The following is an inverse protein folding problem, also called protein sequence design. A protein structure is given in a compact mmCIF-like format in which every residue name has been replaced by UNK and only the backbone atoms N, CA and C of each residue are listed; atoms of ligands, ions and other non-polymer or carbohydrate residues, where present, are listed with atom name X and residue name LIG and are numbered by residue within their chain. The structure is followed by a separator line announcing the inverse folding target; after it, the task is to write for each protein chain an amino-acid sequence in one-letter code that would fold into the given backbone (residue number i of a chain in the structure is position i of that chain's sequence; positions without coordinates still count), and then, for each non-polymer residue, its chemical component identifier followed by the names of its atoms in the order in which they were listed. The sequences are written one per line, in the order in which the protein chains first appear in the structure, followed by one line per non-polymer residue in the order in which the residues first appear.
data_IF_422566259822
#
_entry.id   IF_422566259822
#
_cell.length_a   1.000
_cell.length_b   1.000
_cell.length_c   1.000
_cell.angle_alpha   90.00
_cell.angle_beta   90.00
_cell.angle_gamma   90.00
#
_symmetry.space_group_name_H-M   'P 1'
#
loop_
_entity.id
_entity.type
_entity.pdbx_description
1 polymer ?
#
# COMPACT_ATOMS: atom_id res chain seq x y z
N UNK A 1 26.58 1.15 -9.29
CA UNK A 1 24.98 1.10 -8.81
C UNK A 1 25.01 2.44 -8.33
N UNK A 2 23.32 2.91 -8.46
CA UNK A 2 23.16 4.12 -7.91
C UNK A 2 22.62 3.56 -6.35
N UNK A 3 22.07 4.69 -5.77
CA UNK A 3 21.82 4.32 -4.10
C UNK A 3 20.38 4.05 -4.22
N UNK A 4 19.84 4.56 -5.38
CA UNK A 4 18.42 3.86 -5.10
C UNK A 4 18.04 1.94 -5.31
N UNK A 5 19.27 1.74 -6.72
CA UNK A 5 19.71 0.47 -6.80
C UNK A 5 20.05 -0.55 -5.74
N UNK A 6 20.82 0.18 -4.94
CA UNK A 6 21.51 -0.51 -3.67
C UNK A 6 20.25 -0.65 -2.31
N UNK A 7 19.37 0.60 -2.35
CA UNK A 7 18.02 0.39 -1.17
C UNK A 7 17.03 -0.59 -1.84
N UNK A 8 17.05 -0.53 -3.53
CA UNK A 8 16.12 -1.76 -4.15
C UNK A 8 16.55 -2.96 -3.44
N UNK A 9 17.88 -3.30 -3.52
CA UNK A 9 18.20 -4.60 -3.56
C UNK A 9 18.35 -5.02 -1.94
N UNK A 10 18.82 -4.18 -0.92
CA UNK A 10 18.25 -3.80 0.52
C UNK A 10 16.70 -4.33 0.81
N UNK A 11 16.39 -3.76 0.34
CA UNK A 11 14.84 -3.59 0.45
C UNK A 11 14.22 -5.05 -0.25
N UNK A 12 15.15 -5.85 -0.95
CA UNK A 12 14.20 -6.86 -1.48
C UNK A 12 14.34 -8.01 -0.16
N UNK A 13 15.77 -8.19 0.41
CA UNK A 13 15.70 -8.91 1.43
C UNK A 13 15.01 -8.58 3.33
N UNK A 14 15.00 -7.36 3.79
CA UNK A 14 14.19 -6.78 4.18
C UNK A 14 12.73 -6.88 4.25
N UNK A 15 12.08 -7.02 3.44
CA UNK A 15 10.72 -6.72 3.62
C UNK A 15 10.19 -7.87 3.84
N UNK A 16 10.91 -9.07 2.92
CA UNK A 16 10.15 -10.84 3.78
C UNK A 16 10.69 -10.93 4.99
N UNK A 17 11.94 -10.42 5.86
CA UNK A 17 11.88 -11.05 6.92
C UNK A 17 11.04 -9.48 7.88
N UNK A 18 10.78 -9.01 7.48
CA UNK A 18 9.66 -7.93 8.55
C UNK A 18 8.36 -8.33 8.07
N UNK A 19 7.85 -8.73 7.15
CA UNK A 19 6.57 -8.96 7.19
C UNK A 19 6.40 -10.48 7.79
N UNK A 20 7.57 -11.37 8.32
CA UNK A 20 8.01 -12.87 8.69
C UNK A 20 7.62 -12.39 10.54
N UNK A 21 8.32 -11.19 10.69
CA UNK A 21 8.54 -11.06 12.45
C UNK A 21 7.36 -9.55 12.47
N UNK A 22 6.75 -9.62 11.63
CA UNK A 22 6.20 -8.28 12.25
C UNK A 22 6.80 -6.99 12.70
N UNK A 23 7.76 -7.20 11.97
CA UNK A 23 9.10 -6.21 12.69
C UNK A 23 8.51 -4.54 11.69
N UNK A 24 9.14 -3.16 12.00
CA UNK A 24 8.88 -1.88 11.28
C UNK A 24 10.19 -1.54 11.08
N UNK A 25 11.13 -1.35 10.22
CA UNK A 25 12.21 -0.41 10.15
C UNK A 25 12.31 1.22 9.08
N UNK A 26 12.91 1.71 9.70
CA UNK A 26 12.89 3.19 8.61
C UNK A 26 14.71 2.81 8.50
N UNK A 27 14.80 3.38 7.04
CA UNK A 27 15.41 3.50 5.99
C UNK A 27 15.54 5.22 5.31
N UNK A 28 15.81 6.47 5.84
CA UNK A 28 16.76 7.02 4.97
C UNK A 28 17.14 7.20 3.47
N UNK A 29 17.49 7.74 3.02
CA UNK A 29 18.30 8.14 1.76
C UNK A 29 18.67 8.92 1.94
N UNK A 30 20.22 8.77 1.70
CA UNK A 30 21.74 9.78 1.78
C UNK A 30 21.10 11.09 1.01
N UNK A 31 20.19 11.18 0.23
CA UNK A 31 19.49 12.32 0.12
C UNK A 31 18.64 13.31 0.21
N UNK A 32 18.03 12.29 1.20
CA UNK A 32 16.56 12.74 2.42
C UNK A 32 16.92 14.09 3.04
N UNK A 33 16.47 14.83 2.85
CA UNK A 33 16.32 16.29 3.05
C UNK A 33 15.62 16.05 4.69
N UNK A 34 16.53 17.26 5.97
CA UNK A 34 15.89 17.07 6.97
C UNK A 34 14.55 17.48 7.77
N UNK A 35 13.74 18.02 6.22
CA UNK A 35 12.53 18.47 6.52
C UNK A 35 11.56 17.49 5.39
N UNK A 36 10.46 16.60 6.40
CA UNK A 36 9.80 15.75 5.45
C UNK A 36 8.42 17.25 4.99
N UNK A 37 8.28 16.77 3.36
CA UNK A 37 6.90 17.97 3.09
C UNK A 37 5.60 17.24 2.43
N UNK A 38 6.17 16.04 2.58
CA UNK A 38 4.53 14.79 2.15
C UNK A 38 4.68 13.73 2.63
N UNK A 39 3.51 13.37 3.20
CA UNK A 39 3.50 11.83 3.83
C UNK A 39 2.38 10.91 2.35
N UNK A 40 3.12 9.55 2.22
CA UNK A 40 2.06 8.68 1.43
C UNK A 40 2.22 7.26 1.78
N UNK A 41 0.90 6.70 1.87
CA UNK A 41 0.86 5.19 2.42
C UNK A 41 0.38 4.16 1.63
N UNK A 42 0.75 3.11 1.69
CA UNK A 42 -0.19 2.38 1.04
C UNK A 42 -1.15 1.80 1.92
N UNK A 43 -2.20 0.95 1.40
CA UNK A 43 -3.77 0.80 1.77
C UNK A 43 -3.63 -1.04 2.83
N UNK A 44 -4.02 -1.77 1.96
CA UNK A 44 -3.80 -3.35 2.24
C UNK A 44 -2.35 -3.41 3.15
N UNK A 45 -2.78 -4.24 4.12
CA UNK A 45 -1.64 -4.45 5.11
C UNK A 45 -0.77 -3.51 5.35
N UNK A 46 -0.76 -2.02 5.17
CA UNK A 46 -0.52 -0.57 6.17
C UNK A 46 -1.17 -0.29 6.66
N UNK A 47 -2.42 0.47 5.74
CA UNK A 47 -3.39 1.21 6.73
C UNK A 47 -4.33 0.36 7.11
N UNK A 48 -4.47 -0.53 6.64
CA UNK A 48 -5.68 -1.87 6.87
C UNK A 48 -5.21 -3.17 7.55
N UNK A 49 -6.07 -3.74 8.27
CA UNK A 49 -5.34 -4.72 8.96
C UNK A 49 -6.03 -6.41 7.59
N UNK A 50 -6.90 -5.40 7.56
CA UNK A 50 -7.78 -6.29 6.66
C UNK A 50 -7.82 -6.26 5.00
N UNK A 51 -7.25 -7.34 3.86
CA UNK A 51 -6.84 -7.23 2.92
C UNK A 51 -8.41 -7.23 2.07
N UNK A 52 -8.68 -6.38 0.58
CA UNK A 52 -9.91 -6.37 -0.07
C UNK A 52 -10.34 -7.62 -0.46
N UNK A 53 -9.34 -8.11 -0.90
CA UNK A 53 -9.08 -9.09 -2.01
C UNK A 53 -9.58 -10.63 -1.74
N UNK A 54 -9.19 -11.01 -0.29
CA UNK A 54 -9.87 -11.94 0.44
C UNK A 54 -10.81 -11.85 0.66
N UNK A 55 -11.59 -10.59 0.86
CA UNK A 55 -12.97 -10.34 1.77
C UNK A 55 -14.27 -10.41 0.49
N UNK A 56 -13.71 -9.80 -0.44
CA UNK A 56 -14.89 -9.90 -2.13
C UNK A 56 -14.44 -12.10 -2.18
N UNK A 57 -13.41 -12.66 -2.21
CA UNK A 57 -13.37 -14.05 -2.41
C UNK A 57 -14.36 -14.98 -1.53
N UNK A 58 -14.52 -14.44 -0.31
CA UNK A 58 -15.10 -15.28 0.67
C UNK A 58 -16.71 -14.94 0.16
N UNK A 59 -17.23 -13.16 -0.02
CA UNK A 59 -18.47 -13.10 -0.47
C UNK A 59 -18.85 -14.39 -1.69
N UNK A 60 -17.76 -14.40 -2.51
CA UNK A 60 -18.16 -15.03 -4.06
C UNK A 60 -17.51 -16.63 -3.87
N UNK A 61 -17.63 -17.18 -2.69
CA UNK A 61 -17.00 -18.36 -2.32
C UNK A 61 -15.99 -18.96 -3.07
N UNK A 62 -14.96 -18.26 -3.40
CA UNK A 62 -13.80 -18.56 -3.88
C UNK A 62 -12.72 -18.42 -3.17
N UNK A 63 -12.74 -18.64 -1.82
CA UNK A 63 -11.40 -17.79 -0.77
C UNK A 63 -10.34 -19.11 -0.84
N UNK A 64 -10.59 -20.55 -1.36
CA UNK A 64 -9.28 -21.73 -1.24
C UNK A 64 -8.53 -21.20 -2.51
N UNK A 65 -9.25 -20.89 -3.54
CA UNK A 65 -8.64 -20.25 -5.07
C UNK A 65 -7.64 -19.22 -4.79
N UNK A 66 -8.05 -18.14 -4.40
CA UNK A 66 -7.73 -16.82 -4.00
C UNK A 66 -6.57 -17.10 -2.96
N UNK A 67 -6.85 -17.72 -2.17
CA UNK A 67 -5.61 -18.49 -1.22
C UNK A 67 -4.09 -18.81 -1.98
N UNK A 68 -5.09 -20.03 -2.68
CA UNK A 68 -4.12 -20.57 -3.20
C UNK A 68 -3.01 -19.75 -4.10
N UNK A 69 -4.03 -18.56 -5.15
CA UNK A 69 -2.98 -17.82 -6.16
C UNK A 69 -2.02 -16.76 -5.35
N UNK A 70 -2.73 -16.47 -3.98
CA UNK A 70 -1.80 -15.08 -3.29
C UNK A 70 -0.73 -15.66 -2.83
N UNK A 71 -0.48 -17.67 -2.20
CA UNK A 71 0.20 -17.95 -1.64
C UNK A 71 1.94 -18.00 -2.92
N UNK A 72 1.30 -18.45 -4.40
CA UNK A 72 1.97 -18.65 -5.17
C UNK A 72 2.99 -17.56 -5.36
N UNK A 73 2.29 -16.49 -5.73
CA UNK A 73 2.22 -15.08 -6.10
C UNK A 73 3.46 -14.51 -4.55
N UNK A 74 3.18 -14.97 -3.70
CA UNK A 74 3.83 -14.50 -2.36
C UNK A 74 5.19 -15.72 -2.50
N UNK A 75 5.21 -16.47 -2.96
CA UNK A 75 6.61 -17.50 -3.23
C UNK A 75 7.10 -17.11 -4.53
N UNK A 76 6.61 -16.15 -5.14
CA UNK A 76 7.77 -15.66 -6.11
C UNK A 76 7.32 -16.32 -7.33
N UNK A 77 6.73 -17.36 -7.46
CA UNK A 77 6.48 -18.09 -8.48
C UNK A 77 5.04 -17.19 -9.79
N UNK A 78 4.59 -16.04 -9.57
CA UNK A 78 4.11 -15.45 -10.88
C UNK A 78 4.26 -13.94 -10.37
N UNK A 79 4.25 -13.14 -11.17
CA UNK A 79 4.96 -11.60 -10.92
C UNK A 79 3.49 -10.87 -10.57
N UNK A 80 3.76 -9.88 -9.64
CA UNK A 80 2.27 -9.26 -9.14
C UNK A 80 1.04 -9.21 -10.24
N UNK A 81 1.79 -8.59 -10.97
CA UNK A 81 0.88 -7.62 -12.04
C UNK A 81 -0.69 -9.06 -12.30
N UNK A 82 0.86 -10.15 -12.82
CA UNK A 82 -0.39 -10.77 -13.44
C UNK A 82 -1.18 -12.59 -12.22
N UNK A 83 -0.59 -12.14 -11.08
CA UNK A 83 -1.22 -12.78 -9.85
C UNK A 83 -2.32 -11.81 -9.70
N UNK A 84 -1.80 -10.55 -9.88
CA UNK A 84 -3.12 -9.47 -9.64
C UNK A 84 -4.35 -9.87 -10.44
N UNK A 85 -4.25 -9.83 -11.47
CA UNK A 85 -5.04 -10.21 -12.38
C UNK A 85 -6.03 -11.32 -12.31
N UNK A 86 -5.06 -12.59 -12.34
CA UNK A 86 -5.76 -14.13 -11.98
C UNK A 86 -6.72 -13.68 -10.65
N UNK A 87 -6.27 -13.38 -9.59
CA UNK A 87 -7.09 -13.17 -8.89
C UNK A 87 -8.44 -12.23 -8.42
N UNK A 88 -7.95 -11.24 -9.50
CA UNK A 88 -9.41 -10.40 -9.70
C UNK A 88 -10.17 -10.71 -10.78
N UNK A 89 -9.93 -12.15 -11.69
CA UNK A 89 -10.88 -13.04 -12.65
C UNK A 89 -11.94 -13.49 -11.61
N UNK A 90 -11.21 -14.09 -10.78
CA UNK A 90 -12.41 -14.82 -9.75
C UNK A 90 -13.47 -13.89 -9.07
N UNK A 91 -13.14 -13.27 -9.01
CA UNK A 91 -14.30 -11.98 -8.62
C UNK A 91 -15.26 -11.43 -9.17
N UNK A 92 -15.01 -11.93 -11.25
CA UNK A 92 -15.66 -11.62 -12.61
C UNK A 92 -17.56 -11.93 -11.73
N UNK A 93 -18.28 -10.77 -11.98
CA UNK A 93 -19.96 -11.34 -11.88
C UNK A 93 -20.38 -11.13 -10.55
N UNK A 94 -19.53 -10.54 -9.92
CA UNK A 94 -20.10 -10.19 -8.65
C UNK A 94 -20.68 -8.42 -8.91
N UNK A 95 -21.71 -8.21 -7.79
CA UNK A 95 -22.64 -6.60 -8.59
C UNK A 95 -21.99 -5.44 -7.87
N UNK A 96 -21.96 -4.86 -8.32
CA UNK A 96 -21.07 -3.77 -7.94
C UNK A 96 -21.88 -3.45 -6.58
N UNK A 97 -23.01 -3.26 -5.99
CA UNK A 97 -23.72 -3.35 -4.49
C UNK A 97 -22.68 -4.21 -3.51
N UNK A 98 -22.85 -5.40 -4.21
CA UNK A 98 -21.88 -6.52 -3.26
C UNK A 98 -20.41 -6.05 -2.86
N UNK A 99 -19.67 -5.30 -3.94
CA UNK A 99 -18.24 -4.95 -3.96
C UNK A 99 -18.31 -3.89 -2.94
N UNK A 100 -19.23 -2.73 -2.86
CA UNK A 100 -19.33 -1.43 -2.54
C UNK A 100 -20.01 -1.99 -0.89
N UNK A 101 -20.28 -3.14 -0.48
CA UNK A 101 -20.77 -3.60 0.57
C UNK A 101 -19.56 -4.06 0.94
N UNK A 102 -18.56 -5.10 0.87
CA UNK A 102 -17.40 -5.31 1.45
C UNK A 102 -16.01 -4.08 1.40
N UNK A 103 -16.49 -3.63 0.66
CA UNK A 103 -15.70 -1.81 0.59
C UNK A 103 -15.48 -1.32 1.79
N UNK A 104 -17.23 -0.99 2.42
CA UNK A 104 -17.57 0.03 3.13
C UNK A 104 -17.78 -0.99 4.76
N UNK A 105 -17.24 -2.44 4.54
CA UNK A 105 -17.26 -3.13 6.18
C UNK A 105 -15.68 -3.12 6.42
N UNK A 106 -15.27 -2.91 5.34
CA UNK A 106 -13.37 -2.86 5.69
C UNK A 106 -13.08 -1.35 6.66
N UNK A 107 -12.36 -1.46 7.72
CA UNK A 107 -12.30 -0.18 8.61
C UNK A 107 -11.12 0.28 8.74
N UNK A 108 -10.31 0.92 9.24
CA UNK A 108 -9.07 1.62 9.76
C UNK A 108 -8.98 1.56 11.30
N UNK A 109 -7.94 0.89 11.98
CA UNK A 109 -7.41 0.89 12.97
C UNK A 109 -7.84 2.38 13.55
N UNK A 110 -8.39 2.46 15.19
CA UNK A 110 -8.29 3.89 15.09
C UNK A 110 -7.34 4.41 15.44
N UNK A 111 -6.41 4.06 15.70
CA UNK A 111 -5.23 5.13 15.74
C UNK A 111 -4.36 5.65 14.00
N UNK A 112 -4.94 4.56 13.20
CA UNK A 112 -4.30 4.77 11.95
C UNK A 112 -5.03 5.91 11.22
N UNK A 113 -6.66 6.11 11.40
CA UNK A 113 -7.73 7.48 11.44
C UNK A 113 -7.40 8.03 11.73
N UNK A 114 -6.72 8.23 13.71
CA UNK A 114 -6.35 9.46 14.26
C UNK A 114 -4.86 9.75 13.38
N UNK A 115 -3.85 9.18 13.16
CA UNK A 115 -2.59 9.98 12.47
C UNK A 115 -3.34 10.51 10.93
N UNK A 116 -4.31 9.97 10.13
CA UNK A 116 -4.50 10.60 8.97
C UNK A 116 -5.10 12.24 9.16
N UNK A 117 -6.27 12.19 10.18
CA UNK A 117 -6.72 13.67 10.79
C UNK A 117 -5.71 14.65 11.01
N UNK A 118 -4.47 14.40 11.98
CA UNK A 118 -4.07 15.07 12.54
C UNK A 118 -2.74 15.18 11.18
N UNK A 119 -2.36 14.63 10.39
CA UNK A 119 -1.26 15.77 9.76
C UNK A 119 -1.89 16.69 8.85
N UNK A 120 -1.00 17.40 9.12
CA UNK A 120 -1.08 18.98 8.31
C UNK A 120 -0.19 19.09 6.99
N UNK A 121 0.89 18.08 6.63
CA UNK A 121 1.40 18.16 5.58
C UNK A 121 0.50 17.21 4.74
N UNK A 122 0.60 17.39 3.38
CA UNK A 122 0.44 16.88 1.99
C UNK A 122 -0.07 15.39 2.54
N UNK A 123 -0.65 14.98 2.03
CA UNK A 123 -1.10 13.47 3.01
C UNK A 123 -1.82 12.79 1.25
N UNK A 124 -1.23 11.31 0.74
CA UNK A 124 -2.07 10.52 -0.04
C UNK A 124 -1.68 8.80 0.23
N UNK A 125 -3.27 8.14 -0.16
CA UNK A 125 -2.90 7.16 -0.13
C UNK A 125 -2.65 6.63 -1.47
N UNK A 126 -1.82 5.32 -1.47
CA UNK A 126 -0.84 4.60 -2.93
C UNK A 126 -0.76 3.29 -2.61
N UNK A 127 -2.04 2.49 -3.68
CA UNK A 127 -2.56 1.09 -3.47
C UNK A 127 -2.32 0.97 -4.70
N UNK A 128 -2.14 -0.43 -4.69
CA UNK A 128 -2.22 -1.57 -5.84
C UNK A 128 -3.92 -1.97 -5.76
N UNK A 129 -4.73 -1.95 -4.84
CA UNK A 129 -6.11 -2.34 -4.56
C UNK A 129 -7.21 -1.61 -5.27
N UNK A 130 -8.61 -1.95 -5.71
CA UNK A 130 -9.27 -1.12 -6.57
C UNK A 130 -8.98 -0.09 -6.06
N UNK A 131 -9.73 0.85 -7.24
CA UNK A 131 -9.82 2.80 -6.86
C UNK A 131 -10.77 2.91 -5.92
N UNK A 132 -12.12 2.08 -6.28
CA UNK A 132 -13.25 2.46 -5.50
C UNK A 132 -13.54 2.19 -4.36
N UNK A 133 -12.15 1.38 -3.86
CA UNK A 133 -11.88 1.42 -2.24
C UNK A 133 -11.24 2.11 -1.74
N UNK A 134 -10.00 2.59 -2.29
CA UNK A 134 -8.91 3.84 -1.83
C UNK A 134 -10.23 4.75 -1.98
N UNK A 135 -10.66 5.49 -2.72
CA UNK A 135 -12.11 6.26 -2.51
C UNK A 135 -12.66 6.59 -1.47
N UNK A 136 -13.48 5.64 -1.11
CA UNK A 136 -14.41 4.60 0.19
C UNK A 136 -13.19 5.66 1.43
N UNK A 137 -12.09 5.46 1.69
CA UNK A 137 -11.23 5.21 2.59
C UNK A 137 -10.76 6.73 2.77
N UNK A 138 -9.99 7.29 1.52
CA UNK A 138 -10.13 8.62 1.58
C UNK A 138 -11.53 9.56 1.76
N UNK A 139 -12.44 9.46 1.36
CA UNK A 139 -13.89 10.21 2.30
C UNK A 139 -14.18 9.94 3.31
N UNK A 140 -13.99 8.98 3.80
CA UNK A 140 -13.92 8.59 5.49
C UNK A 140 -12.76 9.49 6.21
N UNK A 141 -11.73 9.52 5.37
CA UNK A 141 -10.63 10.21 6.51
C UNK A 141 -10.54 11.86 6.13
N UNK A 142 -11.05 12.61 4.91
CA UNK A 142 -10.68 13.16 4.54
C UNK A 142 -9.55 13.80 3.61
N UNK A 143 -9.28 12.87 2.59
CA UNK A 143 -7.97 12.80 1.74
C UNK A 143 -8.46 12.95 0.80
N UNK A 144 -7.58 13.83 0.00
CA UNK A 144 -7.93 13.88 -1.51
C UNK A 144 -7.00 13.54 -2.84
N UNK A 145 -6.01 12.91 -2.24
CA UNK A 145 -5.06 13.00 -2.98
C UNK A 145 -5.13 10.89 -2.63
N UNK A 146 -4.81 10.52 -3.98
CA UNK A 146 -4.64 8.91 -3.63
C UNK A 146 -4.74 8.68 -5.17
N UNK A 147 -4.33 7.03 -5.55
CA UNK A 147 -4.19 6.10 -6.61
C UNK A 147 -4.77 4.90 -6.14
N UNK A 148 -5.07 4.18 -7.01
CA UNK A 148 -5.54 2.53 -7.09
C UNK A 148 -5.67 2.47 -8.07
N UNK A 149 -5.88 0.93 -8.42
CA UNK A 149 -6.34 0.18 -9.62
C UNK A 149 -7.82 0.30 -10.36
N UNK A 150 -7.93 0.92 -11.18
CA UNK A 150 -8.99 0.79 -12.36
C UNK A 150 -9.82 -0.41 -12.08
N UNK A 151 -10.90 -0.66 -12.01
CA UNK A 151 -11.64 -1.66 -12.33
C UNK A 151 -12.59 -1.49 -13.07
N UNK A 152 -13.08 -2.68 -13.95
CA UNK A 152 -14.56 -2.40 -14.92
C UNK A 152 -15.29 -3.32 -14.49
N UNK A 153 -16.99 -2.76 -15.03
CA UNK A 153 -18.08 -2.88 -15.10
C UNK A 153 -18.77 -3.58 -15.99
N UNK A 154 -19.78 -4.71 -16.28
CA UNK A 154 -20.66 -4.57 -17.44
C UNK A 154 -21.81 -3.87 -17.73
N UNK A 155 -22.30 -3.96 -18.87
CA UNK A 155 -23.67 -2.59 -18.93
C UNK A 155 -24.64 -2.98 -18.20
N UNK A 156 -24.45 -4.24 -17.05
CA UNK A 156 -25.38 -4.75 -16.25
C UNK A 156 -25.28 -4.79 -15.02
N UNK A 157 -24.03 -3.56 -14.65
CA UNK A 157 -23.41 -3.15 -13.46
C UNK A 157 -22.48 -4.36 -12.65
N UNK A 158 -22.43 -5.85 -13.07
CA UNK A 158 -21.49 -6.22 -12.78
C UNK A 158 -20.23 -6.71 -13.05
N UNK A 159 -19.14 -6.47 -11.96
CA UNK A 159 -17.70 -6.60 -11.53
C UNK A 159 -17.01 -7.40 -13.05
N UNK A 160 -16.19 -6.57 -14.03
CA UNK A 160 -15.65 -7.49 -15.29
C UNK A 160 -14.17 -7.15 -14.85
N UNK A 161 -13.26 -7.39 -13.84
CA UNK A 161 -12.03 -7.29 -13.58
C UNK A 161 -11.43 -5.98 -13.64
N UNK A 162 -10.11 -5.88 -13.89
CA UNK A 162 -9.30 -5.11 -13.24
C UNK A 162 -9.33 -4.35 -14.58
N UNK A 163 -9.10 -2.97 -15.31
CA UNK A 163 -8.67 -2.39 -16.83
C UNK A 163 -6.98 -2.43 -16.43
N UNK A 164 -6.77 -3.53 -17.41
CA UNK A 164 -5.37 -3.69 -17.37
C UNK A 164 -4.48 -2.93 -18.17
N UNK A 165 -4.51 -1.36 -18.25
CA UNK A 165 -4.12 0.09 -19.03
C UNK A 165 -3.28 0.48 -17.39
N UNK A 166 -4.46 0.41 -16.34
CA UNK A 166 -5.12 1.56 -15.13
C UNK A 166 -4.34 0.30 -14.21
N UNK A 167 -3.24 -0.62 -13.91
CA UNK A 167 -3.16 -1.37 -12.82
C UNK A 167 -1.94 -0.59 -12.44
N UNK A 168 -2.21 -0.40 -10.94
CA UNK A 168 -0.95 0.22 -10.15
C UNK A 168 -0.32 -1.26 -9.62
N UNK A 169 1.10 -0.89 -10.07
CA UNK A 169 1.82 -1.88 -9.71
C UNK A 169 3.05 -1.29 -9.01
N UNK A 170 4.35 -1.64 -8.69
CA UNK A 170 5.54 -0.92 -8.24
C UNK A 170 5.77 0.00 -9.24
N UNK A 171 6.05 0.08 -9.81
CA UNK A 171 6.52 1.62 -10.89
C UNK A 171 5.32 2.62 -10.79
N UNK A 172 3.78 2.21 -10.98
CA UNK A 172 3.01 2.88 -10.76
C UNK A 172 2.83 4.10 -9.63
N UNK A 173 2.83 3.15 -8.42
CA UNK A 173 3.00 3.74 -7.33
C UNK A 173 4.56 4.47 -7.32
N UNK A 174 5.68 4.70 -7.70
CA UNK A 174 6.52 5.26 -7.72
C UNK A 174 6.05 6.77 -9.05
N UNK A 175 6.42 5.89 -10.02
CA UNK A 175 5.60 7.38 -10.84
C UNK A 175 4.25 8.39 -10.78
N UNK A 176 3.24 7.94 -9.73
CA UNK A 176 2.53 8.54 -8.86
C UNK A 176 3.30 9.44 -8.15
N UNK A 177 4.17 8.96 -6.96
CA UNK A 177 4.39 9.56 -6.32
C UNK A 177 5.44 10.52 -6.33
N UNK A 178 6.67 10.58 -7.37
CA UNK A 178 7.36 11.43 -8.58
C UNK A 178 6.13 12.54 -9.24
N UNK A 179 4.87 12.45 -10.03
CA UNK A 179 4.04 13.60 -10.28
C UNK A 179 3.62 13.77 -9.17
N UNK A 180 2.89 13.62 -7.89
CA UNK A 180 1.95 14.39 -7.06
C UNK A 180 2.83 15.00 -5.67
N UNK A 181 4.17 14.63 -5.98
CA UNK A 181 5.09 15.81 -5.27
C UNK A 181 6.29 16.45 -6.15
N UNK A 182 5.48 16.56 -7.36
CA UNK A 182 6.32 17.25 -8.38
C UNK A 182 7.67 16.75 -8.23
N UNK A 183 8.60 15.87 -7.92
CA UNK A 183 9.62 15.38 -8.09
C UNK A 183 10.51 16.00 -6.44
N UNK A 184 9.92 16.17 -5.52
CA UNK A 184 10.12 16.36 -4.44
C UNK A 184 10.73 14.82 -3.42
N UNK A 185 10.55 13.83 -3.93
CA UNK A 185 10.79 12.65 -3.63
C UNK A 185 11.77 12.70 -2.49
N UNK A 186 12.94 13.53 -2.11
CA UNK A 186 14.17 13.08 -1.18
C UNK A 186 13.49 14.15 -0.05
N UNK A 187 12.33 14.86 0.06
CA UNK A 187 11.70 15.39 1.06
C UNK A 187 9.79 14.26 1.33
N UNK A 188 9.91 13.16 1.33
CA UNK A 188 8.63 12.34 0.97
C UNK A 188 9.23 11.06 2.12
N UNK A 189 7.76 10.76 2.92
CA UNK A 189 7.85 9.86 3.71
C UNK A 189 6.89 9.31 3.21
N UNK A 190 7.47 7.78 2.86
CA UNK A 190 6.63 6.31 2.20
C UNK A 190 6.44 5.53 2.96
N UNK A 191 4.82 5.12 3.58
CA UNK A 191 4.96 3.77 4.11
C UNK A 191 4.74 2.23 2.91
N UNK A 192 4.84 1.62 3.53
CA UNK A 192 4.57 0.50 2.57
C UNK A 192 4.88 -0.95 3.59
N UNK A 193 4.49 -2.20 2.95
CA UNK A 193 4.49 -3.30 4.07
C UNK A 193 4.81 -4.78 2.76
N UNK A 194 4.44 -4.69 1.45
CA UNK A 194 4.96 -5.21 0.31
C UNK A 194 5.79 -5.16 -0.63
N UNK A 195 6.26 -6.21 -1.20
CA UNK A 195 7.17 -6.43 -2.89
C UNK A 195 6.60 -5.14 -3.67
N UNK A 196 5.09 -4.82 -3.55
CA UNK A 196 4.54 -3.99 -4.88
C UNK A 196 4.80 -2.41 -4.21
N UNK A 197 5.20 -2.34 -2.89
CA UNK A 197 5.98 -1.04 -2.67
C UNK A 197 7.99 -0.84 -2.63
N UNK A 198 7.99 -1.65 -3.27
CA UNK A 198 9.62 -2.10 -3.10
C UNK A 198 10.32 -0.56 -3.85
N UNK A 199 9.77 -0.28 -5.31
CA UNK A 199 10.35 1.19 -5.98
C UNK A 199 9.86 2.54 -5.37
N UNK A 200 8.64 2.09 -4.88
CA UNK A 200 8.40 3.63 -4.16
C UNK A 200 9.62 3.64 -2.85
N UNK A 201 9.23 2.45 -1.87
CA UNK A 201 10.09 2.23 -0.80
C UNK A 201 11.78 3.42 -1.14
N UNK A 202 12.38 2.65 -2.01
CA UNK A 202 13.95 2.68 -3.17
C UNK A 202 14.12 3.80 -3.38
N UNK A 203 12.93 4.82 -3.70
CA UNK A 203 13.09 6.06 -4.32
C UNK A 203 12.70 7.41 -3.38
N UNK A 204 11.93 7.07 -2.72
CA UNK A 204 11.72 8.85 -1.36
C UNK A 204 13.00 8.65 -0.29
N UNK A 205 13.00 9.31 -0.29
CA UNK A 205 14.20 10.62 1.01
C UNK A 205 13.66 9.35 2.22
N UNK A 206 12.49 9.26 2.70
CA UNK A 206 12.01 8.41 4.02
C UNK A 206 11.73 7.47 3.81
N UNK A 207 11.75 6.16 3.73
CA UNK A 207 11.09 4.90 3.29
C UNK A 207 10.89 3.85 5.28
N UNK A 208 9.45 4.10 5.13
CA UNK A 208 9.14 3.13 6.29
C UNK A 208 8.51 2.00 6.23
N UNK A 209 9.57 0.84 6.15
CA UNK A 209 8.52 -0.43 6.06
C UNK A 209 8.01 -0.59 7.08
N UNK A 210 6.65 -0.68 7.22
CA UNK A 210 5.74 -1.29 8.48
C UNK A 210 4.55 -2.13 7.68
N UNK A 211 4.24 -3.08 9.11
CA UNK A 211 2.62 -4.11 8.64
C UNK A 211 1.94 -3.40 9.54
N UNK A 212 1.01 -3.45 9.04
CA UNK A 212 -0.13 -3.45 10.29
C UNK A 212 -0.39 -4.12 11.44
N UNK A 213 0.41 -5.59 11.33
CA UNK A 213 0.63 -6.00 12.59
C UNK A 213 0.88 -5.80 13.45
N UNK A 214 2.53 -4.62 13.23
CA UNK A 214 3.16 -3.93 14.18
C UNK A 214 2.06 -3.00 14.77
N UNK A 215 1.18 -2.79 14.65
CA UNK A 215 0.36 -1.54 15.43
C UNK A 215 0.27 -0.65 16.51
N UNK A 216 1.63 0.25 15.49
CA UNK A 216 2.20 1.52 16.51
C UNK A 216 2.68 2.62 14.64
N UNK A 217 1.94 2.03 14.01
CA UNK A 217 1.86 3.55 12.72
C UNK A 217 1.89 4.84 13.56
N UNK A 218 1.03 5.21 14.17
CA UNK A 218 0.89 6.69 14.60
C UNK A 218 2.24 6.86 15.11
N UNK A 219 2.18 6.58 16.31
CA UNK A 219 4.28 6.60 17.10
C UNK A 219 5.28 6.64 15.65
N UNK A 220 5.66 5.79 14.97
CA UNK A 220 6.52 5.57 14.37
C UNK A 220 6.38 7.01 13.44
N UNK A 221 5.49 7.15 13.09
CA UNK A 221 5.23 8.26 11.62
C UNK A 221 5.62 9.81 12.69
N UNK A 222 5.26 9.63 14.09
CA UNK A 222 5.14 10.59 14.69
C UNK A 222 6.82 10.85 15.29
N UNK A 223 7.62 10.02 15.25
CA UNK A 223 9.00 10.04 15.19
C UNK A 223 9.74 10.70 14.32
N UNK A 224 9.46 9.73 13.56
CA UNK A 224 10.13 10.25 11.97
C UNK A 224 9.89 11.50 11.77
N UNK A 225 8.96 12.19 11.80
CA UNK A 225 8.40 13.34 11.63
C UNK A 225 9.16 14.56 12.50
N UNK A 226 9.46 14.25 13.74
CA UNK A 226 10.19 14.91 15.11
C UNK A 226 12.02 14.58 14.79
N UNK A 227 12.25 13.76 13.58
CA UNK A 227 13.43 13.45 13.53
C UNK A 227 14.00 12.65 14.57
N UNK A 228 13.26 12.05 15.79
CA UNK A 228 14.03 11.19 16.61
C UNK A 228 14.07 9.89 16.36
N UNK A 229 13.67 9.69 15.62
CA UNK A 229 14.00 8.14 14.90
C UNK A 229 15.52 7.80 14.15
N UNK A 230 16.51 6.65 15.11
CA UNK A 230 17.69 6.70 14.09
C UNK A 230 17.13 5.89 12.86
N UNK A 231 18.22 5.47 11.51
CA UNK A 231 18.08 4.90 11.33
C UNK A 231 18.35 3.15 11.05
N UNK A 232 17.20 3.12 10.16
CA UNK A 232 17.29 1.36 10.81
C UNK A 232 17.30 0.65 12.19
N UNK A 233 16.16 0.87 12.04
CA UNK A 233 15.51 1.01 13.50
C UNK A 233 13.99 -0.59 13.37
N UNK A 234 14.89 -1.32 13.77
CA UNK A 234 13.72 -2.78 13.97
C UNK A 234 12.76 -2.53 15.54
N UNK A 235 11.94 -2.64 15.12
CA UNK A 235 11.00 -1.98 16.53
C UNK A 235 10.42 -3.59 16.45
N UNK A 236 10.48 -4.41 17.25
CA UNK A 236 9.61 -5.70 17.38
C UNK A 236 9.10 -5.53 19.03
N UNK A 237 7.89 -6.08 18.89
CA UNK A 237 6.90 -6.22 19.89
C UNK A 237 7.34 -7.00 21.23
#
# INVERSE_FOLDING_TARGET
MSETELRRELLTHLIPWGRTTHSAFYLPASSATAEITHVAFDLDGTLTTTELLPELARLSGRSEEMTALTEAAMAGATPFRESFIHRTELLRGLSREALHSVIRSITLPTDTTLLLRELSLPTAIVTGAYQPFVEDICERVGLSAFVGSAVRYTADGKFDGLDPEAIIDAEGKRAFLEEWTAGALASTLYTGDGANDLDALAAVGHALFYTAQHGDLRGLVHQILSADLPPLFPTTR
#
